data_IF_334250310874
#
_entry.id   IF_334250310874
#
_cell.length_a   1.000
_cell.length_b   1.000
_cell.length_c   1.000
_cell.angle_alpha   90.00
_cell.angle_beta   90.00
_cell.angle_gamma   90.00
#
_symmetry.space_group_name_H-M   'P 1'
#
loop_
_entity.id
_entity.type
_entity.pdbx_description
1 polymer ?
#
# COMPACT_ATOMS: atom_id res chain seq x y z
N UNK A 1 42.96 26.65 45.56
CA UNK A 1 41.28 25.57 46.04
C UNK A 1 41.16 24.84 44.58
N UNK A 2 41.39 23.82 44.78
CA UNK A 2 41.93 22.62 43.32
C UNK A 2 39.65 22.12 43.40
N UNK A 3 39.10 22.13 41.78
CA UNK A 3 37.78 21.09 42.14
C UNK A 3 37.71 21.03 40.60
N UNK A 4 38.24 19.68 40.44
CA UNK A 4 37.73 18.27 39.53
C UNK A 4 36.78 17.85 39.66
N UNK A 5 35.55 17.53 39.37
CA UNK A 5 35.57 16.92 38.05
C UNK A 5 34.54 17.04 36.41
N UNK A 6 35.70 16.93 35.45
CA UNK A 6 35.70 15.60 34.71
C UNK A 6 33.84 15.01 34.31
N UNK A 7 34.03 15.01 32.78
CA UNK A 7 32.81 14.40 31.68
C UNK A 7 31.58 14.12 32.43
N UNK A 8 30.63 14.97 31.04
CA UNK A 8 29.40 14.20 30.46
C UNK A 8 29.97 13.20 29.07
N UNK A 9 30.03 12.23 28.94
CA UNK A 9 29.12 11.34 28.71
C UNK A 9 27.71 11.61 27.61
N UNK A 10 28.36 11.62 26.69
CA UNK A 10 27.47 11.17 25.07
C UNK A 10 27.46 10.16 24.89
N UNK A 11 26.52 9.03 25.15
CA UNK A 11 26.26 8.07 24.49
C UNK A 11 26.11 8.02 23.17
N UNK A 12 27.36 7.33 22.46
CA UNK A 12 26.76 7.24 20.73
C UNK A 12 25.97 6.29 20.45
N UNK A 13 24.33 6.73 19.94
CA UNK A 13 23.50 6.06 19.60
C UNK A 13 23.90 6.20 18.36
N UNK A 14 24.22 4.96 18.01
CA UNK A 14 23.96 4.15 16.48
C UNK A 14 22.61 3.33 16.24
N UNK A 15 21.53 4.17 14.92
CA UNK A 15 20.28 4.02 14.89
C UNK A 15 20.29 3.60 13.70
N UNK A 16 20.19 2.05 13.53
CA UNK A 16 20.33 1.80 12.32
C UNK A 16 18.89 1.92 11.57
N UNK A 17 18.72 2.59 10.25
CA UNK A 17 17.82 2.66 9.79
C UNK A 17 18.31 2.00 8.15
N UNK A 18 18.41 0.58 8.21
CA UNK A 18 18.52 0.04 6.84
C UNK A 18 16.93 -0.12 6.26
N UNK A 19 16.52 0.89 5.81
CA UNK A 19 14.97 0.96 4.82
C UNK A 19 14.82 0.40 3.51
N UNK A 20 15.15 -0.71 3.87
CA UNK A 20 14.73 -1.57 2.32
C UNK A 20 13.17 -2.21 2.35
N UNK A 21 12.75 -1.01 1.93
CA UNK A 21 11.71 -0.96 1.11
C UNK A 21 11.83 -2.18 0.17
N UNK A 22 11.66 -3.31 0.13
CA UNK A 22 11.92 -4.42 -0.55
C UNK A 22 10.08 -3.99 -0.52
N UNK A 23 9.63 -3.11 -1.52
CA UNK A 23 7.75 -3.21 -1.72
C UNK A 23 8.68 -4.77 -2.88
N UNK A 24 7.55 -5.78 -2.10
CA UNK A 24 7.72 -7.27 -3.52
C UNK A 24 6.86 -6.78 -4.53
N UNK A 25 7.39 -6.26 -5.68
CA UNK A 25 7.28 -6.47 -6.73
C UNK A 25 6.89 -7.85 -7.45
N UNK A 26 7.37 -8.61 -6.52
CA UNK A 26 7.46 -10.18 -7.64
C UNK A 26 5.72 -10.52 -7.38
N UNK A 27 4.79 -10.16 -8.38
CA UNK A 27 3.66 -10.77 -9.31
C UNK A 27 3.28 -10.57 -10.61
N UNK A 28 4.16 -10.53 -11.12
CA UNK A 28 4.33 -10.59 -12.83
C UNK A 28 4.36 -11.78 -13.25
N UNK A 29 5.39 -12.81 -13.11
CA UNK A 29 5.42 -13.98 -13.53
C UNK A 29 4.56 -14.67 -12.93
N UNK A 30 3.61 -15.13 -13.62
CA UNK A 30 2.90 -16.35 -13.29
C UNK A 30 1.17 -16.23 -12.92
N UNK A 31 0.63 -14.59 -12.75
CA UNK A 31 -0.30 -14.31 -12.24
C UNK A 31 -1.38 -14.24 -13.48
N UNK A 32 -2.33 -14.70 -13.67
CA UNK A 32 -3.60 -13.98 -14.45
C UNK A 32 -3.64 -12.69 -14.51
N UNK A 33 -3.93 -12.54 -16.27
CA UNK A 33 -3.79 -10.85 -16.69
C UNK A 33 -4.68 -9.65 -16.13
N UNK A 34 -5.77 -10.53 -15.50
CA UNK A 34 -6.99 -9.76 -15.36
C UNK A 34 -7.13 -9.45 -13.59
N UNK A 35 -6.82 -10.68 -12.96
CA UNK A 35 -5.91 -10.12 -11.77
C UNK A 35 -4.83 -9.23 -11.84
N UNK A 36 -3.61 -9.12 -12.35
CA UNK A 36 -2.76 -8.29 -12.79
C UNK A 36 -3.33 -6.76 -13.12
N UNK A 37 -4.58 -6.63 -13.75
CA UNK A 37 -5.11 -5.60 -14.03
C UNK A 37 -5.72 -5.00 -12.97
N UNK A 38 -6.44 -5.80 -12.07
CA UNK A 38 -7.02 -5.65 -10.99
C UNK A 38 -6.64 -5.18 -9.83
N UNK A 39 -5.25 -5.74 -9.73
CA UNK A 39 -4.10 -5.32 -8.81
C UNK A 39 -3.70 -3.86 -8.29
N UNK A 40 -3.13 -3.89 -9.90
CA UNK A 40 -2.81 -2.33 -10.17
C UNK A 40 -3.89 -1.23 -10.07
N UNK A 41 -5.08 -1.43 -10.85
CA UNK A 41 -6.43 -0.43 -10.45
C UNK A 41 -6.78 -0.21 -8.83
N UNK A 42 -6.90 -1.68 -8.00
CA UNK A 42 -7.09 -0.97 -6.79
C UNK A 42 -5.96 -0.89 -5.64
N UNK A 43 -4.54 -1.27 -6.26
CA UNK A 43 -3.38 -0.34 -5.72
C UNK A 43 -3.27 1.11 -5.45
N UNK A 44 -3.98 1.40 -7.14
CA UNK A 44 -3.94 3.09 -6.73
C UNK A 44 -5.06 3.72 -6.21
N UNK A 45 -6.49 3.35 -6.16
CA UNK A 45 -7.04 3.43 -5.27
C UNK A 45 -6.99 3.41 -3.83
N UNK A 46 -6.25 2.39 -3.28
CA UNK A 46 -6.07 2.50 -1.91
C UNK A 46 -5.27 3.45 -1.46
N UNK A 47 -4.29 3.45 -2.05
CA UNK A 47 -2.98 4.48 -2.26
C UNK A 47 -3.79 6.28 -2.28
N UNK A 48 -4.77 6.54 -3.43
CA UNK A 48 -5.25 7.21 -2.86
C UNK A 48 -6.69 8.09 -1.78
N UNK A 49 -7.40 6.79 -1.52
CA UNK A 49 -8.41 6.84 -0.33
C UNK A 49 -7.06 6.81 1.16
N UNK A 50 -5.99 6.41 0.91
CA UNK A 50 -5.07 6.72 2.65
C UNK A 50 -4.51 8.17 2.41
N UNK A 51 -4.72 8.82 1.25
CA UNK A 51 -4.37 10.38 1.66
C UNK A 51 -5.06 11.38 1.90
N UNK A 52 -4.72 12.43 2.82
CA UNK A 52 -5.43 13.29 3.45
C UNK A 52 -5.25 14.32 2.61
N UNK A 53 -6.25 14.97 2.26
CA UNK A 53 -6.40 16.58 1.76
C UNK A 53 -5.58 17.67 2.37
N UNK A 54 -4.71 18.59 1.88
CA UNK A 54 -3.92 19.41 2.37
C UNK A 54 -4.87 20.69 2.36
N UNK A 55 -5.48 21.02 1.69
CA UNK A 55 -6.48 21.88 0.56
C UNK A 55 -7.59 21.25 -0.24
N UNK A 56 -8.42 22.57 -0.55
CA UNK A 56 -9.44 22.05 -1.47
C UNK A 56 -8.87 21.82 -3.08
N UNK A 57 -7.96 22.11 -3.34
CA UNK A 57 -7.72 21.66 -4.98
C UNK A 57 -6.86 20.03 -5.09
N UNK A 58 -6.26 19.74 -3.61
CA UNK A 58 -6.27 18.34 -3.51
C UNK A 58 -7.27 17.41 -3.14
N UNK A 59 -8.42 18.07 -1.94
CA UNK A 59 -9.74 17.35 -1.80
C UNK A 59 -10.11 17.05 -3.80
N UNK A 60 -10.26 17.84 -3.75
CA UNK A 60 -11.12 17.41 -5.48
C UNK A 60 -10.64 16.47 -6.32
N UNK A 61 -8.87 16.83 -6.33
CA UNK A 61 -8.43 15.73 -7.01
C UNK A 61 -8.26 14.29 -6.91
N UNK A 62 -8.64 14.40 -5.39
CA UNK A 62 -8.19 13.05 -4.43
C UNK A 62 -9.80 12.18 -4.78
N UNK A 63 -10.82 13.16 -4.70
CA UNK A 63 -12.29 12.67 -5.02
C UNK A 63 -12.59 12.17 -6.62
N UNK A 64 -11.81 13.04 -7.55
CA UNK A 64 -11.78 12.33 -8.93
C UNK A 64 -10.72 11.07 -8.99
N UNK A 65 -9.88 11.19 -8.52
CA UNK A 65 -8.77 9.71 -8.63
C UNK A 65 -9.64 8.81 -7.70
N UNK A 66 -10.02 8.66 -6.70
CA UNK A 66 -10.75 7.81 -5.79
C UNK A 66 -11.82 7.31 -6.72
N UNK A 67 -12.94 8.64 -7.40
CA UNK A 67 -14.00 8.10 -8.59
C UNK A 67 -13.39 7.19 -9.54
N UNK A 68 -12.28 7.34 -10.49
CA UNK A 68 -11.47 6.57 -11.43
C UNK A 68 -11.26 5.49 -11.31
N UNK A 69 -10.86 5.13 -9.86
CA UNK A 69 -9.87 3.48 -9.33
C UNK A 69 -10.44 2.98 -8.72
N UNK A 70 -11.08 3.65 -7.58
CA UNK A 70 -11.73 3.28 -6.90
C UNK A 70 -13.26 2.10 -7.36
N UNK A 71 -14.26 3.16 -8.05
CA UNK A 71 -15.69 2.91 -8.89
C UNK A 71 -15.57 0.68 -9.44
N UNK A 72 -16.32 0.41 -8.87
CA UNK A 72 -16.10 -0.85 -9.72
C UNK A 72 -15.49 -2.08 -9.08
N UNK A 73 -14.80 -1.53 -7.95
CA UNK A 73 -13.49 -2.47 -7.60
C UNK A 73 -14.21 -3.59 -6.43
N UNK A 74 -15.28 -3.49 -5.68
CA UNK A 74 -15.55 -4.38 -5.32
C UNK A 74 -16.29 -5.65 -5.83
N UNK A 75 -17.31 -5.06 -6.96
CA UNK A 75 -17.78 -6.34 -7.74
C UNK A 75 -16.78 -6.88 -8.56
N UNK A 76 -15.75 -5.89 -8.62
CA UNK A 76 -14.53 -6.96 -9.65
C UNK A 76 -13.80 -7.88 -8.96
N UNK A 77 -13.14 -7.79 -7.61
CA UNK A 77 -12.95 -8.62 -6.73
C UNK A 77 -13.81 -9.52 -6.17
N UNK A 78 -14.87 -9.46 -6.20
CA UNK A 78 -15.63 -10.60 -5.90
C UNK A 78 -16.15 -11.49 -7.45
N UNK A 79 -15.87 -10.90 -8.61
CA UNK A 79 -16.24 -11.60 -9.71
C UNK A 79 -14.38 -12.55 -9.33
N UNK A 80 -13.54 -12.07 -9.34
CA UNK A 80 -12.07 -12.50 -9.53
C UNK A 80 -11.94 -13.43 -8.53
N UNK A 81 -12.06 -13.52 -7.58
CA UNK A 81 -12.49 -14.40 -6.50
C UNK A 81 -12.82 -15.68 -7.01
N UNK A 82 -14.11 -15.77 -7.41
CA UNK A 82 -15.29 -16.94 -8.14
C UNK A 82 -14.07 -17.31 -9.36
N UNK A 83 -14.12 -16.86 -10.49
CA UNK A 83 -13.08 -17.18 -11.65
C UNK A 83 -12.11 -17.78 -10.98
N UNK A 84 -10.86 -17.08 -10.16
CA UNK A 84 -9.69 -18.08 -9.94
C UNK A 84 -9.68 -18.28 -8.52
N UNK A 85 -10.57 -19.35 -7.88
CA UNK A 85 -11.20 -19.86 -6.43
C UNK A 85 -9.89 -21.31 -6.33
N UNK A 86 -9.08 -21.77 -7.51
CA UNK A 86 -8.24 -23.01 -7.53
C UNK A 86 -6.81 -22.11 -7.88
N UNK A 87 -6.48 -21.06 -8.60
CA UNK A 87 -5.36 -20.60 -8.66
C UNK A 87 -5.14 -20.21 -7.34
N UNK A 88 -3.65 -20.87 -6.76
CA UNK A 88 -3.49 -20.00 -5.36
C UNK A 88 -2.82 -19.20 -5.42
N UNK A 89 -2.15 -18.41 -6.39
CA UNK A 89 -1.40 -17.49 -6.85
C UNK A 89 -2.22 -16.07 -6.98
N UNK A 90 -3.14 -16.45 -7.57
CA UNK A 90 -4.46 -15.15 -7.70
C UNK A 90 -4.98 -14.92 -6.10
N UNK A 91 -5.83 -16.14 -5.64
CA UNK A 91 -6.34 -15.99 -4.74
C UNK A 91 -5.14 -15.11 -3.40
N UNK A 92 -4.41 -15.41 -3.30
CA UNK A 92 -3.03 -14.98 -2.33
C UNK A 92 -3.11 -13.04 -2.64
N UNK A 93 -3.01 -12.98 -4.18
CA UNK A 93 -3.26 -11.92 -4.23
C UNK A 93 -4.47 -11.26 -4.07
N UNK A 94 -5.98 -11.70 -4.27
CA UNK A 94 -7.23 -11.12 -4.05
C UNK A 94 -7.24 -11.28 -2.70
N UNK A 95 -7.09 -11.96 -2.11
CA UNK A 95 -7.35 -11.79 -0.54
C UNK A 95 -6.85 -10.79 0.17
N UNK A 96 -5.28 -10.35 -0.43
CA UNK A 96 -5.36 -8.85 0.39
C UNK A 96 -5.69 -7.70 0.33
N UNK A 97 -7.17 -8.02 -0.45
CA UNK A 97 -8.28 -6.53 -0.38
C UNK A 97 -9.63 -6.68 0.26
N UNK A 98 -9.84 -5.62 0.78
CA UNK A 98 -10.88 -5.60 1.59
C UNK A 98 -12.07 -5.65 0.26
N UNK A 99 -13.47 -6.19 0.64
CA UNK A 99 -14.14 -6.96 0.18
C UNK A 99 -15.04 -5.68 -0.11
N UNK A 100 -15.20 -4.48 0.61
CA UNK A 100 -16.43 -3.29 0.51
C UNK A 100 -15.61 -2.13 0.85
N UNK A 101 -15.33 -1.43 -0.34
CA UNK A 101 -14.36 -0.17 0.44
C UNK A 101 -15.48 1.07 -0.83
N UNK A 102 -16.80 0.69 -1.33
CA UNK A 102 -17.71 1.81 -2.23
C UNK A 102 -18.43 2.06 -1.60
#
# INVERSE_FOLDING_TARGET
MIRAPLLPGIVAAAVFATGCSAQPRAAAAGMPADVRAFVAKRTQCDHFRGEEPYDAARAADLDRRMRATCTGTDATLARLKRAHHRDRAAMQALSAYDARIE
#
